data_IF_605686477656
#
_entry.id   IF_605686477656
#
_cell.length_a   1.000
_cell.length_b   1.000
_cell.length_c   1.000
_cell.angle_alpha   90.00
_cell.angle_beta   90.00
_cell.angle_gamma   90.00
#
_symmetry.space_group_name_H-M   'P 1'
#
loop_
_entity.id
_entity.type
_entity.pdbx_description
1 polymer ?
#
# COMPACT_ATOMS: atom_id res chain seq x y z
N UNK A 1 -2.15 0.72 -32.33
CA UNK A 1 -2.34 -0.32 -31.29
C UNK A 1 -2.82 0.26 -29.94
N UNK A 2 -4.05 -0.47 -29.31
CA UNK A 2 -4.44 -0.08 -28.00
C UNK A 2 -3.88 -0.59 -27.32
N UNK A 3 -2.78 0.41 -26.43
CA UNK A 3 -1.88 -0.30 -25.32
C UNK A 3 -3.20 -0.75 -24.37
N UNK A 4 -2.19 -1.70 -23.83
CA UNK A 4 -2.80 -2.86 -22.99
C UNK A 4 -2.21 -2.64 -21.62
N UNK A 5 -3.21 -2.16 -21.01
CA UNK A 5 -2.86 -1.71 -19.83
C UNK A 5 -2.29 -2.67 -18.55
N UNK A 6 -1.54 -2.80 -17.95
CA UNK A 6 -0.58 -3.38 -17.33
C UNK A 6 -1.64 -3.76 -15.75
N UNK A 7 -1.27 -5.07 -15.49
CA UNK A 7 -2.13 -5.72 -14.35
C UNK A 7 -1.59 -5.86 -13.30
N UNK A 8 -1.96 -5.71 -12.19
CA UNK A 8 -1.60 -5.56 -10.70
C UNK A 8 -2.30 -7.26 -10.21
N UNK A 9 -1.50 -7.95 -9.77
CA UNK A 9 -1.86 -9.32 -9.42
C UNK A 9 -1.80 -9.48 -8.07
N UNK A 10 -2.78 -9.34 -7.38
CA UNK A 10 -3.10 -8.92 -5.67
C UNK A 10 -3.11 -10.32 -5.14
N UNK A 11 -2.44 -10.41 -4.13
CA UNK A 11 -2.39 -11.95 -3.06
C UNK A 11 -3.07 -11.34 -2.05
N UNK A 12 -4.02 -11.68 -1.86
CA UNK A 12 -4.21 -11.23 -0.39
C UNK A 12 -4.20 -12.71 0.31
N UNK A 13 -3.90 -12.54 1.56
CA UNK A 13 -3.87 -13.32 2.53
C UNK A 13 -4.70 -13.35 3.62
N UNK A 14 -6.00 -14.17 3.38
CA UNK A 14 -7.03 -13.85 4.13
C UNK A 14 -6.83 -14.52 5.36
N UNK A 15 -6.18 -15.69 5.94
CA UNK A 15 -5.98 -16.40 6.61
C UNK A 15 -4.53 -16.34 7.54
N UNK A 16 -4.21 -15.71 7.88
CA UNK A 16 -3.45 -15.59 8.98
C UNK A 16 -3.19 -15.62 10.38
N UNK A 17 -2.12 -16.55 10.55
CA UNK A 17 -2.18 -17.00 12.11
C UNK A 17 -2.15 -16.03 13.85
N UNK A 18 -1.68 -14.94 12.87
CA UNK A 18 -1.59 -13.49 14.39
C UNK A 18 -3.01 -13.14 14.25
N UNK A 19 -3.95 -13.11 15.54
CA UNK A 19 -4.53 -12.56 16.07
C UNK A 19 -4.41 -11.02 15.59
N UNK A 20 -6.08 -10.12 14.88
CA UNK A 20 -6.13 -9.26 14.60
C UNK A 20 -5.82 -8.78 13.11
N UNK A 21 -5.43 -9.65 12.41
CA UNK A 21 -5.14 -9.71 10.94
C UNK A 21 -6.35 -9.31 9.68
N UNK A 22 -7.93 -9.91 10.47
CA UNK A 22 -8.45 -10.02 9.54
C UNK A 22 -9.38 -8.79 9.05
N UNK A 23 -9.21 -7.64 10.05
CA UNK A 23 -9.86 -6.39 9.86
C UNK A 23 -9.03 -5.91 8.62
N UNK A 24 -7.63 -5.92 8.19
CA UNK A 24 -6.80 -5.27 7.17
C UNK A 24 -6.76 -6.15 5.94
N UNK A 25 -6.60 -7.58 5.83
CA UNK A 25 -7.86 -7.93 4.61
C UNK A 25 -8.84 -7.81 4.43
N UNK A 26 -10.04 -7.78 5.11
CA UNK A 26 -11.22 -7.38 4.63
C UNK A 26 -10.90 -6.07 4.35
N UNK A 27 -10.38 -5.03 4.83
CA UNK A 27 -10.45 -3.53 4.41
C UNK A 27 -9.65 -2.96 3.23
N UNK A 28 -8.91 -3.80 2.68
CA UNK A 28 -7.87 -3.99 1.08
C UNK A 28 -8.72 -4.39 0.31
N UNK A 29 -9.09 -5.45 0.14
CA UNK A 29 -9.97 -6.27 -0.61
C UNK A 29 -11.34 -5.33 -0.99
N UNK A 30 -11.97 -4.64 0.09
CA UNK A 30 -13.00 -4.18 -0.20
C UNK A 30 -12.81 -2.74 -0.96
N UNK A 31 -11.45 -1.98 -0.27
CA UNK A 31 -10.73 -1.00 -1.27
C UNK A 31 -10.43 -1.33 -2.81
N UNK A 32 -9.32 -2.55 -2.68
CA UNK A 32 -9.57 -2.94 -4.21
C UNK A 32 -11.09 -3.27 -5.07
N UNK A 33 -11.68 -3.78 -4.26
CA UNK A 33 -13.14 -3.95 -5.19
C UNK A 33 -13.41 -2.56 -6.08
N UNK A 34 -13.05 -1.64 -5.22
CA UNK A 34 -13.90 -0.60 -6.04
C UNK A 34 -13.40 0.41 -7.21
N UNK A 35 -11.96 -0.63 -7.50
CA UNK A 35 -11.52 0.04 -8.61
C UNK A 35 -11.67 -1.03 -9.70
N UNK A 36 -10.81 -1.45 -11.05
CA UNK A 36 -11.15 -2.01 -12.17
C UNK A 36 -10.42 -3.47 -11.77
N UNK A 37 -11.33 -4.69 -11.55
CA UNK A 37 -11.07 -5.73 -11.42
C UNK A 37 -11.57 -6.74 -12.58
N UNK A 38 -10.16 -7.89 -12.77
CA UNK A 38 -10.51 -8.81 -13.69
C UNK A 38 -10.25 -9.65 -12.53
N UNK A 39 -11.35 -10.50 -12.59
CA UNK A 39 -11.88 -12.46 -12.14
C UNK A 39 -11.99 -13.07 -13.43
N UNK A 40 -10.91 -14.18 -13.10
CA UNK A 40 -11.03 -14.87 -14.19
C UNK A 40 -10.82 -14.79 -15.78
N UNK A 41 -10.25 -13.64 -15.95
CA UNK A 41 -10.07 -13.20 -17.51
C UNK A 41 -11.40 -12.65 -17.32
N UNK A 42 -12.59 -12.05 -16.90
CA UNK A 42 -13.64 -11.00 -17.26
C UNK A 42 -13.58 -9.56 -16.34
N UNK A 43 -14.03 -8.62 -16.66
CA UNK A 43 -14.23 -7.27 -16.00
C UNK A 43 -15.16 -8.11 -15.05
N UNK A 44 -14.87 -7.22 -13.62
CA UNK A 44 -16.20 -7.28 -12.75
C UNK A 44 -16.48 -6.02 -12.62
N UNK A 45 -17.97 -5.76 -12.67
CA UNK A 45 -18.52 -4.50 -12.79
C UNK A 45 -19.01 -4.76 -11.25
N UNK A 46 -19.32 -3.02 -10.64
CA UNK A 46 -18.97 -1.76 -11.24
C UNK A 46 -17.16 -1.29 -10.91
N UNK A 47 -16.67 -1.50 -11.78
CA UNK A 47 -15.37 -0.89 -11.78
C UNK A 47 -15.74 1.21 -11.68
N UNK A 48 -14.70 1.99 -11.12
CA UNK A 48 -14.87 3.21 -10.74
C UNK A 48 -14.21 4.07 -11.95
N UNK A 49 -12.75 3.28 -11.53
CA UNK A 49 -11.37 3.84 -12.73
C UNK A 49 -10.22 2.68 -12.39
N UNK A 50 -9.42 3.39 -12.63
CA UNK A 50 -8.16 2.53 -13.12
C UNK A 50 -7.61 2.77 -11.66
N UNK A 51 -6.56 2.04 -10.83
CA UNK A 51 -5.84 2.00 -10.00
C UNK A 51 -4.32 2.93 -10.32
N UNK A 52 -3.92 3.39 -9.80
CA UNK A 52 -2.74 4.05 -9.29
C UNK A 52 -1.89 3.30 -8.59
N UNK A 53 -0.96 2.74 -9.13
CA UNK A 53 0.03 1.59 -8.91
C UNK A 53 1.19 2.10 -8.80
N UNK A 54 1.99 2.05 -7.53
CA UNK A 54 4.01 1.49 -8.06
C UNK A 54 4.14 0.19 -8.52
N UNK A 55 4.43 -0.41 -9.49
CA UNK A 55 4.64 -1.88 -9.38
C UNK A 55 6.36 -1.84 -8.78
N UNK A 56 6.30 -2.63 -7.79
CA UNK A 56 7.83 -2.51 -6.59
C UNK A 56 8.50 -3.74 -7.25
N UNK A 57 8.34 -4.80 -8.31
CA UNK A 57 8.70 -5.72 -8.50
C UNK A 57 9.90 -5.10 -10.19
N UNK A 58 9.41 -3.76 -10.86
CA UNK A 58 10.29 -3.28 -11.61
C UNK A 58 11.30 -3.11 -11.16
N UNK A 59 11.87 -2.91 -9.41
CA UNK A 59 12.89 -1.97 -8.90
C UNK A 59 13.46 -3.04 -7.85
N UNK A 60 14.90 -3.27 -8.23
CA UNK A 60 15.18 -4.18 -7.28
C UNK A 60 15.65 -3.08 -5.87
N UNK A 61 15.98 -1.89 -6.00
CA UNK A 61 16.41 -0.96 -5.02
C UNK A 61 15.93 0.28 -5.22
N UNK A 62 15.99 0.87 -4.74
CA UNK A 62 15.48 2.50 -4.64
C UNK A 62 16.24 3.17 -6.04
N UNK A 63 17.74 3.26 -6.12
CA UNK A 63 18.48 3.86 -7.44
C UNK A 63 17.29 3.49 -9.38
N UNK A 64 17.23 2.84 -9.24
CA UNK A 64 16.77 2.24 -10.41
C UNK A 64 14.50 2.93 -10.86
N UNK A 65 14.25 3.25 -9.50
CA UNK A 65 13.39 4.03 -9.09
C UNK A 65 13.47 5.55 -9.08
N UNK A 66 14.02 5.92 -8.73
CA UNK A 66 14.48 7.10 -8.93
C UNK A 66 14.56 7.60 -10.41
N UNK A 67 15.65 6.38 -10.65
CA UNK A 67 16.20 7.13 -12.60
C UNK A 67 14.60 7.27 -13.35
N UNK A 68 13.88 6.30 -12.69
CA UNK A 68 12.53 6.30 -13.83
C UNK A 68 11.29 7.74 -13.38
N UNK A 69 11.53 7.85 -11.76
CA UNK A 69 10.77 9.13 -11.56
C UNK A 69 11.83 10.20 -11.92
N UNK A 70 12.58 10.27 -12.15
CA UNK A 70 13.78 11.28 -12.96
C UNK A 70 13.60 11.60 -14.50
N UNK A 71 13.23 10.28 -14.88
CA UNK A 71 12.82 10.90 -16.67
C UNK A 71 11.67 12.15 -16.56
N UNK A 72 10.60 11.64 -15.63
CA UNK A 72 9.29 12.35 -15.39
C UNK A 72 9.13 13.71 -14.89
N UNK A 73 10.08 13.91 -14.47
CA UNK A 73 10.10 14.94 -13.25
C UNK A 73 11.48 15.65 -13.55
N UNK A 74 12.49 15.85 -14.50
CA UNK A 74 13.37 15.96 -14.81
C UNK A 74 14.34 16.09 -13.38
N UNK A 75 14.05 15.53 -12.65
CA UNK A 75 15.13 15.29 -11.29
C UNK A 75 14.46 16.30 -10.25
N UNK A 76 13.92 17.13 -10.28
CA UNK A 76 12.88 17.55 -9.40
C UNK A 76 12.39 16.63 -8.21
N UNK A 77 11.70 15.97 -8.46
CA UNK A 77 11.81 14.62 -6.70
C UNK A 77 12.27 14.79 -5.65
N UNK A 78 13.94 14.03 -6.54
CA UNK A 78 14.91 14.42 -5.89
C UNK A 78 15.52 15.28 -5.00
N UNK A 79 15.47 15.91 -5.86
CA UNK A 79 15.98 17.70 -5.70
C UNK A 79 15.40 18.36 -4.53
N UNK A 80 13.75 18.06 -4.88
CA UNK A 80 13.53 18.55 -3.85
C UNK A 80 12.73 18.00 -2.04
N UNK A 81 13.35 16.61 -2.57
CA UNK A 81 13.28 15.83 -0.91
C UNK A 81 14.38 16.40 -0.77
N UNK A 82 16.01 16.35 -1.12
CA UNK A 82 16.83 16.69 -0.64
C UNK A 82 16.96 18.10 0.04
N UNK A 83 16.52 18.93 -0.70
CA UNK A 83 16.08 20.12 0.16
C UNK A 83 15.34 20.71 1.16
N UNK A 84 14.18 19.94 1.35
CA UNK A 84 13.37 19.67 2.45
C UNK A 84 14.42 18.75 3.81
N UNK A 85 15.29 17.98 3.49
CA UNK A 85 15.93 17.53 4.60
C UNK A 85 16.85 18.32 4.65
N UNK A 86 17.77 19.05 3.98
CA UNK A 86 18.75 20.11 4.46
C UNK A 86 18.06 21.15 5.12
N UNK A 87 16.53 21.66 4.63
CA UNK A 87 16.01 22.63 5.61
C UNK A 87 15.54 22.10 7.10
N UNK A 88 15.81 20.86 7.70
CA UNK A 88 15.63 20.39 8.77
C UNK A 88 14.27 19.29 9.01
N UNK A 89 13.27 18.61 7.75
CA UNK A 89 12.22 18.32 7.49
C UNK A 89 13.21 16.62 7.73
N UNK A 90 12.20 15.75 8.46
CA UNK A 90 12.67 14.70 8.66
C UNK A 90 11.18 13.87 8.81
N UNK A 91 10.94 12.58 8.03
CA UNK A 91 10.38 11.82 8.77
C UNK A 91 10.91 10.28 9.58
N UNK A 92 9.06 9.71 10.39
CA UNK A 92 9.27 8.88 10.73
C UNK A 92 7.92 8.34 11.21
N UNK A 93 8.33 6.84 11.02
CA UNK A 93 6.78 5.58 11.65
C UNK A 93 6.21 6.45 13.11
N UNK A 94 5.22 6.67 13.03
CA UNK A 94 4.48 7.68 14.63
C UNK A 94 3.16 6.43 15.08
N UNK A 95 2.73 6.72 15.96
CA UNK A 95 1.31 5.96 16.49
C UNK A 95 0.31 7.46 16.76
N UNK A 96 -0.16 7.86 14.85
CA UNK A 96 -0.69 8.95 14.54
C UNK A 96 -1.98 9.09 15.08
N UNK A 97 -2.57 8.23 16.03
CA UNK A 97 -3.72 8.48 17.00
C UNK A 97 -3.23 9.54 18.13
N UNK A 98 -1.85 9.23 18.71
CA UNK A 98 -1.39 10.07 19.43
C UNK A 98 -1.15 11.88 19.23
N UNK A 99 -1.54 11.98 17.65
CA UNK A 99 -1.24 13.21 17.25
C UNK A 99 -2.43 14.17 17.13
N UNK A 100 -3.62 14.08 18.06
CA UNK A 100 -4.67 14.19 17.11
C UNK A 100 -4.81 15.73 17.38
N UNK A 101 -4.07 16.98 18.03
CA UNK A 101 -3.64 18.62 17.81
C UNK A 101 -3.67 18.97 16.81
N UNK A 102 -2.11 18.05 16.27
CA UNK A 102 -1.32 18.33 14.25
C UNK A 102 -2.52 17.88 13.44
N UNK A 103 -2.87 16.57 14.27
CA UNK A 103 -4.39 15.93 12.86
C UNK A 103 -4.99 17.32 12.40
N UNK A 104 -5.72 17.49 13.64
CA UNK A 104 -6.79 18.70 13.47
C UNK A 104 -6.43 19.92 12.98
N UNK A 105 -4.90 20.57 13.17
CA UNK A 105 -4.28 21.93 12.70
C UNK A 105 -3.96 21.79 11.29
N UNK A 106 -3.60 20.42 10.55
CA UNK A 106 -3.39 19.95 9.07
C UNK A 106 -4.16 19.73 8.34
N UNK A 107 -5.58 19.22 8.94
CA UNK A 107 -6.88 19.19 8.34
C UNK A 107 -7.42 20.58 7.71
N UNK A 108 -7.62 21.25 9.23
CA UNK A 108 -8.35 22.59 8.89
C UNK A 108 -6.92 24.09 8.39
N UNK A 109 -6.21 23.24 8.19
CA UNK A 109 -4.94 24.30 7.61
C UNK A 109 -5.89 24.71 5.85
N UNK A 110 -6.23 24.31 5.79
CA UNK A 110 -7.11 24.50 4.32
C UNK A 110 -8.37 24.37 3.98
N UNK A 111 -8.92 25.16 3.61
CA UNK A 111 -11.07 24.82 3.14
C UNK A 111 -10.95 23.68 2.20
N UNK A 112 -10.48 23.84 0.93
CA UNK A 112 -11.11 22.91 0.49
C UNK A 112 -9.30 22.29 0.22
N UNK A 113 -9.82 20.91 -0.17
CA UNK A 113 -8.62 19.86 -0.95
C UNK A 113 -9.24 18.78 -1.75
N UNK A 114 -8.76 18.12 -2.41
CA UNK A 114 -8.75 17.46 -3.41
C UNK A 114 -10.16 16.27 -3.04
N UNK A 115 -10.64 16.77 -2.00
CA UNK A 115 -11.92 15.40 -1.63
C UNK A 115 -13.09 16.53 -1.33
N UNK A 116 -12.80 17.49 -1.42
CA UNK A 116 -13.97 18.55 -1.07
C UNK A 116 -13.36 19.46 0.00
N UNK A 117 -14.66 20.27 0.80
CA UNK A 117 -14.74 20.48 2.01
C UNK A 117 -14.09 20.27 2.86
N UNK A 118 -12.97 20.65 3.90
CA UNK A 118 -12.38 20.29 4.80
C UNK A 118 -13.57 20.02 6.45
N UNK A 119 -14.26 21.15 6.22
CA UNK A 119 -14.94 21.51 7.30
C UNK A 119 -16.66 20.29 7.32
N UNK A 120 -16.41 19.23 6.25
CA UNK A 120 -17.92 18.33 5.85
C UNK A 120 -16.81 16.99 6.53
N UNK A 121 -15.41 17.39 6.94
CA UNK A 121 -14.44 16.00 6.69
C UNK A 121 -13.85 15.83 7.98
N UNK A 122 -13.80 17.40 8.46
CA UNK A 122 -12.69 17.38 9.53
C UNK A 122 -12.89 16.92 11.33
N UNK A 123 -14.42 16.28 11.67
CA UNK A 123 -14.44 15.66 12.50
C UNK A 123 -15.22 16.65 13.55
N UNK A 124 -15.44 17.69 13.30
CA UNK A 124 -16.24 19.00 14.24
C UNK A 124 -15.20 19.95 14.71
N UNK A 125 -16.18 21.08 15.32
CA UNK A 125 -15.46 22.29 15.55
C UNK A 125 -14.29 22.57 16.71
N UNK A 126 -14.56 21.62 17.69
CA UNK A 126 -13.39 21.11 18.97
C UNK A 126 -12.15 20.97 18.98
N UNK A 127 -11.59 21.74 19.30
CA UNK A 127 -9.84 21.75 18.77
C UNK A 127 -9.47 20.81 19.99
N UNK A 128 -8.74 19.69 19.81
CA UNK A 128 -8.18 18.84 20.56
C UNK A 128 -6.79 19.22 21.78
N UNK A 129 -6.50 18.43 22.60
CA UNK A 129 -5.48 18.86 23.69
C UNK A 129 -4.38 18.49 22.49
N UNK A 130 -3.52 18.59 23.32
CA UNK A 130 -1.56 18.81 22.97
C UNK A 130 -1.33 17.05 22.65
N UNK A 131 -0.21 17.73 21.33
CA UNK A 131 -0.18 15.64 21.02
C UNK A 131 0.64 15.44 22.28
N UNK A 132 0.54 13.54 22.38
CA UNK A 132 1.32 12.99 23.49
C UNK A 132 2.72 12.43 22.90
N UNK A 133 2.34 12.23 21.77
CA UNK A 133 4.42 11.83 21.27
C UNK A 133 4.26 10.37 21.92
N UNK A 134 3.99 9.71 21.71
CA UNK A 134 4.41 8.15 21.87
C UNK A 134 4.98 7.54 20.70
N UNK A 135 6.07 6.83 21.65
CA UNK A 135 6.67 5.95 20.80
C UNK A 135 6.17 5.01 19.65
N UNK A 136 6.62 4.88 18.50
CA UNK A 136 5.87 3.79 17.64
C UNK A 136 6.18 2.60 17.87
N UNK A 137 5.04 1.68 18.54
CA UNK A 137 5.01 -0.08 18.43
C UNK A 137 4.92 -0.57 17.27
N UNK A 138 6.27 -1.28 16.58
CA UNK A 138 6.22 -2.16 15.60
C UNK A 138 5.00 -3.13 15.28
N UNK A 139 4.65 -3.33 14.24
CA UNK A 139 3.24 -4.24 14.17
C UNK A 139 3.48 -5.78 14.36
N UNK A 140 3.25 -6.61 15.21
CA UNK A 140 3.38 -7.91 15.51
C UNK A 140 3.12 -9.00 13.95
N UNK A 141 2.26 -8.79 13.15
CA UNK A 141 2.38 -9.55 11.96
C UNK A 141 3.10 -8.40 10.75
N UNK A 142 3.54 -9.18 10.23
CA UNK A 142 4.56 -8.36 8.76
C UNK A 142 3.81 -8.43 7.31
N UNK A 143 2.90 -9.36 7.33
CA UNK A 143 1.58 -9.17 6.22
C UNK A 143 0.89 -8.36 6.55
N UNK A 144 0.40 -8.05 7.09
CA UNK A 144 -1.23 -7.42 7.80
C UNK A 144 -0.74 -6.72 8.76
N UNK A 145 -0.84 -5.14 8.31
CA UNK A 145 -0.22 -4.11 9.37
C UNK A 145 -0.83 -2.74 8.80
N UNK A 146 -0.81 -1.75 9.87
CA UNK A 146 -1.02 -0.30 9.22
C UNK A 146 0.05 0.79 10.09
N UNK A 147 1.15 1.37 9.30
CA UNK A 147 1.90 2.16 9.75
C UNK A 147 1.87 3.37 9.36
N UNK A 148 1.64 4.49 9.92
CA UNK A 148 1.80 5.68 10.11
C UNK A 148 2.99 6.59 10.00
N UNK A 149 3.01 7.55 9.08
CA UNK A 149 4.52 8.49 8.89
C UNK A 149 4.29 9.58 9.09
N UNK A 150 4.84 10.37 10.09
CA UNK A 150 5.21 11.84 10.54
C UNK A 150 5.83 12.17 9.50
N UNK A 151 5.44 14.04 9.14
CA UNK A 151 6.70 14.94 8.43
C UNK A 151 6.81 15.96 9.98
N UNK A 152 8.17 16.19 10.05
CA UNK A 152 8.00 16.79 11.49
C UNK A 152 9.21 17.97 10.53
N UNK A 153 9.88 18.94 11.73
CA UNK A 153 10.96 19.49 11.34
C UNK A 153 11.86 20.11 12.58
N UNK A 154 13.10 19.47 12.54
CA UNK A 154 14.09 19.59 13.89
C UNK A 154 14.01 20.81 14.63
N UNK A 155 13.74 22.34 14.52
CA UNK A 155 13.04 23.51 15.25
C UNK A 155 11.70 23.54 15.52
N UNK A 156 10.73 22.20 15.63
CA UNK A 156 9.65 22.33 16.42
C UNK A 156 9.13 21.04 16.09
N UNK A 157 8.69 20.43 16.90
CA UNK A 157 8.35 18.84 17.18
C UNK A 157 6.98 18.54 17.17
N UNK A 158 6.09 19.70 16.05
CA UNK A 158 4.77 19.65 15.96
C UNK A 158 5.19 18.61 14.69
N UNK A 159 3.83 17.70 14.28
CA UNK A 159 3.77 17.56 13.10
C UNK A 159 3.03 18.49 12.38
N UNK A 160 3.93 17.80 11.04
CA UNK A 160 3.23 18.90 10.03
C UNK A 160 2.70 18.01 8.28
N UNK A 161 2.72 16.90 8.71
CA UNK A 161 2.24 16.05 7.56
C UNK A 161 2.03 14.56 8.34
N UNK A 162 1.50 13.29 7.50
CA UNK A 162 1.10 12.06 7.56
C UNK A 162 1.09 11.68 6.20
N UNK A 163 1.03 10.20 6.44
CA UNK A 163 0.69 9.45 5.38
C UNK A 163 0.49 8.36 5.85
N UNK A 164 -0.56 7.44 5.68
CA UNK A 164 -0.72 5.82 6.16
C UNK A 164 -1.06 4.96 5.41
N UNK A 165 -0.54 3.99 5.48
CA UNK A 165 -0.13 2.73 4.58
C UNK A 165 -0.89 1.49 5.39
N UNK A 166 -1.30 1.06 4.42
CA UNK A 166 -1.85 -0.69 5.43
C UNK A 166 -2.08 -1.30 4.02
N UNK A 167 -1.03 -2.31 4.72
CA UNK A 167 -0.75 -4.00 4.30
C UNK A 167 -1.49 -4.93 4.25
N UNK A 168 -1.93 -5.55 2.85
CA UNK A 168 -1.88 -6.86 3.17
C UNK A 168 -1.61 -7.70 1.84
N UNK A 169 -1.19 -8.82 2.43
CA UNK A 169 -0.10 -9.59 1.45
C UNK A 169 0.56 -8.94 0.94
N UNK A 170 0.76 -9.26 -0.68
CA UNK A 170 1.62 -8.15 -1.44
C UNK A 170 1.40 -7.21 -1.98
N UNK A 171 0.27 -6.21 -1.06
CA UNK A 171 -0.14 -5.05 -1.78
C UNK A 171 -0.05 -4.36 -0.11
N UNK A 172 0.48 -3.17 -0.52
CA UNK A 172 0.70 -1.84 0.66
C UNK A 172 -0.42 -0.82 -0.13
N UNK A 173 -1.54 -0.39 0.40
CA UNK A 173 -2.47 1.02 0.20
C UNK A 173 -1.44 2.41 1.06
N UNK A 174 -1.72 3.35 0.41
CA UNK A 174 -1.22 4.67 1.01
C UNK A 174 -2.54 5.29 0.64
N UNK A 175 -3.24 5.17 1.83
CA UNK A 175 -4.76 5.46 2.00
C UNK A 175 -4.53 6.87 2.08
N UNK A 176 -4.11 7.25 3.17
CA UNK A 176 -4.28 8.70 3.16
C UNK A 176 -2.66 9.88 3.16
N UNK A 177 -2.47 10.55 2.65
CA UNK A 177 -1.32 11.77 2.60
C UNK A 177 -1.77 13.18 2.87
N UNK A 178 -1.63 13.60 3.52
CA UNK A 178 -1.86 15.14 3.63
C UNK A 178 -0.83 15.82 4.70
N UNK A 179 -0.91 16.82 4.30
CA UNK A 179 0.16 18.11 5.14
C UNK A 179 -0.34 19.15 5.07
N UNK A 180 0.28 20.11 5.94
CA UNK A 180 -0.45 21.90 6.86
C UNK A 180 0.06 22.24 5.62
N UNK A 181 -0.87 23.15 4.97
CA UNK A 181 -0.50 24.24 4.03
C UNK A 181 0.49 24.84 3.71
N UNK A 182 1.51 25.31 4.73
CA UNK A 182 2.50 25.83 5.30
C UNK A 182 3.83 24.99 4.48
N UNK A 183 3.57 23.95 4.96
CA UNK A 183 4.66 22.54 4.35
C UNK A 183 4.83 21.81 2.58
N UNK A 184 3.62 22.87 1.70
CA UNK A 184 3.34 21.98 1.00
C UNK A 184 4.19 22.08 -0.19
N UNK A 185 5.07 23.78 0.04
CA UNK A 185 5.85 24.06 -1.18
C UNK A 185 7.38 23.79 -0.66
N UNK A 186 7.24 23.09 0.86
CA UNK A 186 9.11 23.31 0.85
C UNK A 186 9.62 21.80 0.51
N UNK A 187 9.00 20.88 -0.20
CA UNK A 187 9.33 19.63 -0.33
C UNK A 187 9.00 18.75 0.67
N UNK A 188 8.63 18.66 1.66
CA UNK A 188 8.56 18.18 2.44
C UNK A 188 7.63 16.74 2.23
N UNK A 189 6.40 16.66 1.93
CA UNK A 189 5.94 15.74 1.11
C UNK A 189 6.43 14.95 0.28
N UNK A 190 7.69 15.00 -0.66
CA UNK A 190 8.00 14.98 -1.11
C UNK A 190 9.37 14.08 -0.55
N UNK A 191 9.57 14.16 0.29
CA UNK A 191 10.78 13.92 1.45
C UNK A 191 9.67 12.54 1.97
N UNK A 192 8.61 12.67 2.73
CA UNK A 192 8.05 11.50 3.04
C UNK A 192 7.97 10.12 2.11
N UNK A 193 7.51 10.79 0.93
CA UNK A 193 7.28 9.69 -0.56
C UNK A 193 8.49 9.16 -0.28
N UNK A 194 9.92 9.69 -0.40
CA UNK A 194 10.87 8.97 -0.78
C UNK A 194 11.60 8.35 0.34
N UNK A 195 11.02 8.81 2.07
CA UNK A 195 11.73 7.94 3.02
C UNK A 195 10.48 6.57 2.72
N UNK A 196 9.36 6.87 2.68
CA UNK A 196 8.72 5.65 2.22
C UNK A 196 9.05 4.87 1.20
N UNK A 197 9.61 5.17 0.53
CA UNK A 197 9.95 4.39 -1.01
C UNK A 197 11.15 3.62 -0.55
N UNK A 198 12.01 4.31 -0.09
CA UNK A 198 13.24 4.28 0.18
C UNK A 198 13.16 2.57 1.47
N UNK A 199 12.27 3.01 2.11
CA UNK A 199 12.12 1.81 3.01
C UNK A 199 11.24 0.47 2.61
N UNK A 200 10.05 1.08 1.54
CA UNK A 200 9.98 -0.12 0.60
C UNK A 200 10.83 -0.80 -0.03
N UNK A 201 11.60 -0.41 -1.07
CA UNK A 201 12.47 -0.29 -1.76
C UNK A 201 14.05 -1.18 -0.80
N UNK A 202 14.08 -0.98 0.03
CA UNK A 202 15.15 -1.52 0.88
C UNK A 202 15.05 -3.25 1.51
N UNK A 203 13.86 -3.46 1.22
CA UNK A 203 13.86 -4.82 1.55
C UNK A 203 14.16 -5.45 3.53
N UNK A 204 14.62 -4.51 3.92
CA UNK A 204 15.72 -5.20 5.07
C UNK A 204 14.50 -5.35 6.11
N UNK A 205 13.41 -4.69 5.92
CA UNK A 205 12.16 -4.53 7.20
C UNK A 205 11.44 -6.27 7.41
N UNK A 206 10.62 -7.00 7.85
CA UNK A 206 10.02 -7.62 7.96
C UNK A 206 8.69 -7.70 7.30
N UNK A 207 8.37 -5.80 7.59
CA UNK A 207 7.10 -5.56 7.32
C UNK A 207 6.91 -5.07 5.69
N UNK A 208 7.80 -5.09 4.87
CA UNK A 208 8.17 -4.98 3.82
C UNK A 208 8.60 -6.14 2.39
N UNK A 209 8.87 -7.49 2.74
CA UNK A 209 9.50 -8.17 1.97
C UNK A 209 7.98 -8.70 1.53
N UNK A 210 8.04 -9.05 0.12
CA UNK A 210 6.88 -9.87 -0.51
C UNK A 210 5.92 -8.67 -0.62
N UNK A 211 6.40 -7.54 -0.57
CA UNK A 211 5.01 -6.36 -0.84
C UNK A 211 5.80 -6.48 -2.98
N UNK A 212 4.63 -6.49 -3.49
CA UNK A 212 4.82 -6.24 -5.27
C UNK A 212 4.62 -4.62 -5.36
N UNK A 213 3.16 -4.26 -4.77
CA UNK A 213 2.62 -3.43 -5.37
C UNK A 213 2.83 -2.09 -4.17
N UNK A 214 2.66 -0.82 -4.41
CA UNK A 214 1.95 0.40 -3.11
C UNK A 214 1.17 0.86 -4.44
N UNK A 215 -0.20 1.00 -3.84
CA UNK A 215 -1.55 1.63 -4.41
C UNK A 215 -2.04 2.71 -3.91
N UNK A 216 -2.14 3.90 -4.64
CA UNK A 216 -2.56 5.68 -3.75
C UNK A 216 -3.90 5.85 -4.53
N UNK A 217 -4.81 5.12 -4.54
CA UNK A 217 -6.14 5.65 -4.92
C UNK A 217 -6.32 5.46 -6.51
N UNK A 218 -7.28 5.88 -6.89
CA UNK A 218 -7.37 5.59 -8.34
C UNK A 218 -6.59 7.12 -9.13
N UNK A 219 -6.60 6.43 -10.48
CA UNK A 219 -5.43 7.77 -11.14
C UNK A 219 -6.07 8.93 -11.73
N UNK A 220 -7.09 9.25 -11.76
CA UNK A 220 -7.81 10.23 -12.17
C UNK A 220 -8.75 10.90 -10.65
N UNK A 221 -8.68 10.33 -9.45
CA UNK A 221 -9.33 10.60 -8.30
C UNK A 221 -8.75 11.85 -8.07
N UNK A 222 -9.27 12.79 -7.01
CA UNK A 222 -8.57 14.54 -6.42
C UNK A 222 -8.33 15.41 -6.85
N UNK A 223 -8.66 14.93 -8.77
CA UNK A 223 -8.51 16.45 -9.58
C UNK A 223 -7.16 16.34 -10.23
N UNK A 224 -6.80 17.45 -10.98
CA UNK A 224 -5.28 17.69 -11.63
C UNK A 224 -4.05 17.56 -10.69
N UNK A 225 -3.94 17.83 -9.66
CA UNK A 225 -2.99 17.92 -8.49
C UNK A 225 -2.53 16.59 -8.35
N UNK A 226 -3.09 16.28 -7.81
CA UNK A 226 -3.47 14.70 -7.43
C UNK A 226 -3.00 13.90 -8.74
N UNK A 227 -3.44 13.71 -9.76
CA UNK A 227 -3.47 13.07 -11.27
C UNK A 227 -1.84 13.49 -11.15
N UNK A 228 -0.93 14.74 -11.45
CA UNK A 228 0.02 15.39 -11.50
C UNK A 228 0.63 14.51 -10.49
N UNK A 229 0.43 14.90 -9.01
CA UNK A 229 1.05 14.39 -8.08
C UNK A 229 1.20 12.64 -8.21
N UNK A 230 0.70 11.73 -8.33
CA UNK A 230 0.23 10.44 -8.97
C UNK A 230 1.71 9.94 -9.73
N UNK A 231 1.70 10.77 -11.06
CA UNK A 231 2.62 10.71 -12.27
C UNK A 231 3.85 10.60 -11.88
N UNK A 232 4.03 11.95 -11.23
CA UNK A 232 5.49 12.36 -10.60
C UNK A 232 5.78 11.70 -9.45
N UNK A 233 5.36 10.95 -9.03
CA UNK A 233 5.79 9.96 -7.67
C UNK A 233 5.98 8.13 -8.65
N UNK A 234 5.75 8.65 -10.02
CA UNK A 234 5.93 7.03 -10.44
C UNK A 234 5.01 6.32 -10.46
N UNK A 235 3.58 6.95 -10.08
CA UNK A 235 2.57 5.99 -10.16
C UNK A 235 1.70 5.66 -11.64
N UNK A 236 1.12 4.31 -11.76
CA UNK A 236 0.74 4.47 -13.28
C UNK A 236 -0.32 3.43 -13.44
N UNK A 237 -1.70 4.15 -14.09
CA UNK A 237 -2.86 3.30 -14.09
C UNK A 237 -2.54 1.62 -14.37
N UNK A 238 -3.10 0.82 -13.62
CA UNK A 238 -3.38 -0.24 -13.42
C UNK A 238 -4.24 -1.01 -13.33
N UNK A 239 -5.18 -2.36 -13.82
CA UNK A 239 -6.31 -2.71 -13.91
C UNK A 239 -5.40 -3.66 -12.49
N UNK A 240 -6.78 -3.58 -11.48
CA UNK A 240 -6.32 -4.94 -10.72
C UNK A 240 -6.93 -6.14 -10.47
N UNK A 241 -6.13 -7.50 -10.59
CA UNK A 241 -6.55 -8.72 -10.76
C UNK A 241 -6.28 -9.42 -9.22
N UNK A 242 -7.44 -9.26 -8.69
CA UNK A 242 -7.58 -10.11 -7.10
C UNK A 242 -7.38 -11.56 -7.04
N UNK A 243 -6.53 -12.12 -6.70
CA UNK A 243 -6.50 -13.85 -6.81
C UNK A 243 -7.48 -14.09 -5.54
N UNK A 244 -8.66 -14.59 -5.89
CA UNK A 244 -9.19 -15.07 -4.94
C UNK A 244 -9.47 -16.29 -4.75
N UNK A 245 -8.96 -17.13 -3.76
CA UNK A 245 -8.53 -18.15 -2.87
C UNK A 245 -10.24 -18.89 -2.91
N UNK A 246 -10.99 -18.19 -2.50
CA UNK A 246 -12.12 -18.83 -2.70
C UNK A 246 -12.82 -19.23 -4.01
N UNK A 247 -12.27 -18.61 -4.75
CA UNK A 247 -13.21 -18.45 -6.21
C UNK A 247 -11.90 -20.10 -7.12
N UNK A 248 -11.14 -20.04 -6.74
CA UNK A 248 -9.62 -20.78 -7.25
C UNK A 248 -9.91 -22.22 -7.11
N UNK A 249 -10.29 -22.57 -8.41
CA UNK A 249 -10.62 -23.85 -8.52
C UNK A 249 -9.18 -25.12 -8.80
N UNK A 250 -9.41 -26.55 -8.07
CA UNK A 250 -8.55 -27.05 -8.22
C UNK A 250 -8.11 -27.48 -9.94
N UNK A 251 -6.67 -27.15 -9.64
CA UNK A 251 -6.20 -28.09 -11.23
C UNK A 251 -7.45 -29.08 -11.32
N UNK A 252 -7.40 -29.46 -12.66
CA UNK A 252 -7.92 -30.45 -13.20
C UNK A 252 -7.14 -32.03 -12.88
N UNK A 253 -5.79 -31.53 -13.12
CA UNK A 253 -4.53 -32.57 -12.67
C UNK A 253 -4.34 -32.55 -11.12
N UNK A 254 -5.18 -31.98 -9.96
CA UNK A 254 -4.76 -31.84 -9.17
C UNK A 254 -4.96 -33.25 -8.13
N UNK A 255 -3.93 -33.84 -7.72
CA UNK A 255 -3.91 -34.80 -6.97
C UNK A 255 -3.31 -35.06 -5.62
N UNK A 256 -4.19 -35.14 -5.16
CA UNK A 256 -4.50 -34.60 -3.11
C UNK A 256 -3.57 -35.72 -1.84
N UNK A 257 -2.83 -36.41 -2.80
CA UNK A 257 -1.65 -37.39 -2.18
C UNK A 257 -0.69 -37.32 -2.64
N UNK A 258 -0.08 -36.48 -3.61
CA UNK A 258 0.81 -35.82 -4.72
C UNK A 258 1.25 -34.37 -3.71
N UNK A 259 -0.38 -33.78 -3.53
CA UNK A 259 -0.35 -32.60 -2.44
C UNK A 259 0.88 -32.93 -1.36
N UNK A 260 0.25 -33.98 -0.57
CA UNK A 260 0.23 -34.24 0.93
C UNK A 260 1.73 -34.30 0.87
N UNK A 261 2.40 -35.05 0.05
CA UNK A 261 3.90 -35.85 -0.29
C UNK A 261 4.53 -34.30 -0.29
N UNK A 262 4.01 -33.54 -1.14
CA UNK A 262 4.95 -32.51 -1.48
C UNK A 262 5.00 -31.38 -0.21
N UNK A 263 3.63 -31.59 1.01
CA UNK A 263 3.27 -30.55 1.57
C UNK A 263 3.55 -30.93 2.88
N UNK A 264 4.74 -32.08 3.06
CA UNK A 264 4.52 -32.35 4.73
C UNK A 264 4.06 -32.18 6.18
N UNK A 265 3.94 -30.61 6.03
CA UNK A 265 3.47 -29.65 7.18
C UNK A 265 1.76 -30.07 6.84
N UNK A 266 1.08 -29.93 5.94
CA UNK A 266 -0.17 -29.89 5.80
C UNK A 266 -0.79 -31.80 6.07
N UNK A 267 0.08 -32.25 5.15
CA UNK A 267 -0.18 -33.36 5.77
C UNK A 267 -0.02 -34.13 7.55
N UNK A 268 0.86 -33.10 8.25
CA UNK A 268 1.50 -33.12 9.63
C UNK A 268 0.18 -32.82 9.98
N UNK A 269 -0.28 -31.71 9.44
CA UNK A 269 -1.73 -30.95 10.03
C UNK A 269 -2.93 -31.44 10.04
N UNK A 270 -3.10 -32.55 9.35
CA UNK A 270 -4.37 -33.26 8.84
C UNK A 270 -5.27 -32.49 8.07
N UNK A 271 -5.04 -31.52 7.84
CA UNK A 271 -5.70 -30.44 6.95
C UNK A 271 -6.16 -31.25 5.52
N UNK A 272 -7.45 -30.98 5.13
CA UNK A 272 -7.98 -31.42 3.65
C UNK A 272 -7.23 -30.83 2.65
N UNK A 273 -6.44 -32.04 1.60
CA UNK A 273 -5.56 -31.12 0.83
C UNK A 273 -6.41 -30.17 -0.06
N UNK A 274 -7.54 -30.33 -0.82
CA UNK A 274 -7.85 -29.82 -1.53
C UNK A 274 -8.31 -28.24 -0.74
N UNK A 275 -9.35 -28.34 0.25
CA UNK A 275 -9.66 -26.84 0.69
C UNK A 275 -7.80 -26.33 1.24
N UNK A 276 -7.13 -26.58 1.65
CA UNK A 276 -5.79 -26.43 2.00
C UNK A 276 -5.56 -25.81 0.38
N UNK A 277 -4.77 -26.33 -0.61
CA UNK A 277 -4.61 -25.97 -1.87
C UNK A 277 -5.41 -24.28 -2.52
N UNK A 278 -6.69 -24.73 -2.54
CA UNK A 278 -7.73 -23.60 -2.25
C UNK A 278 -7.80 -22.27 -1.50
N UNK A 279 -7.38 -22.60 -0.25
CA UNK A 279 -7.56 -21.31 0.79
C UNK A 279 -6.06 -20.62 0.86
N UNK A 280 -5.06 -21.54 0.54
CA UNK A 280 -3.42 -20.86 1.07
C UNK A 280 -2.31 -21.70 0.17
N UNK A 281 -2.76 -22.68 -0.47
CA UNK A 281 -1.29 -23.53 -1.12
C UNK A 281 -1.56 -22.97 -2.17
N UNK A 282 -2.55 -22.19 -3.22
CA UNK A 282 -2.19 -21.60 -4.07
C UNK A 282 -1.14 -19.97 -4.19
N UNK A 283 -1.77 -19.23 -3.03
CA UNK A 283 -0.84 -18.00 -2.62
C UNK A 283 0.58 -18.02 -2.30
N UNK A 284 0.24 -19.21 -1.97
CA UNK A 284 1.98 -19.78 -1.15
C UNK A 284 2.42 -19.87 -2.08
N UNK A 285 2.00 -20.61 -3.33
CA UNK A 285 2.78 -20.93 -4.59
C UNK A 285 3.25 -22.48 -4.20
N UNK A 286 2.52 -23.41 -3.57
CA UNK A 286 2.81 -24.45 -3.35
C UNK A 286 2.92 -25.61 -4.85
N UNK A 287 3.81 -26.34 -4.85
CA UNK A 287 3.93 -27.17 -5.31
C UNK A 287 2.10 -28.34 -5.53
N UNK A 288 1.90 -28.70 -6.53
CA UNK A 288 0.34 -29.98 -6.72
C UNK A 288 0.64 -31.20 -7.23
N UNK A 289 1.59 -30.93 -7.68
CA UNK A 289 2.04 -32.25 -8.29
C UNK A 289 3.91 -32.45 -9.12
N UNK A 290 4.08 -33.77 -8.60
CA UNK A 290 5.60 -33.89 -8.74
C UNK A 290 6.13 -32.92 -9.95
N UNK A 291 5.51 -32.63 -11.11
CA UNK A 291 6.31 -32.13 -12.18
C UNK A 291 5.43 -30.34 -12.48
N UNK A 292 4.96 -29.97 -11.51
CA UNK A 292 4.38 -28.75 -11.28
C UNK A 292 4.76 -27.97 -10.63
N UNK A 293 5.58 -26.89 -11.48
CA UNK A 293 5.07 -25.39 -10.51
C UNK A 293 3.76 -24.77 -10.67
N UNK A 294 3.06 -24.24 -9.58
CA UNK A 294 1.51 -23.70 -9.28
C UNK A 294 1.63 -22.46 -10.89
N UNK A 295 0.55 -23.06 -11.47
CA UNK A 295 0.13 -22.08 -12.85
C UNK A 295 -0.61 -21.16 -11.98
N UNK A 296 0.30 -19.70 -11.66
CA UNK A 296 -0.20 -18.57 -11.19
C UNK A 296 -1.56 -17.86 -12.45
#
# INVERSE_FOLDING_TARGET
MRDVLPTAHLKFRLACAHEGCAPYAIANTAFAESYRLVSDGALVAPFKSLAAVTDLTLFRTLDPYLQEVARETDGKYRRSANKAKREGYFTRPIAVGTYQRSLFDIKHSKDVRSHGRMSEMAGGPIRPSEDLALAFDPPSCPEHWRIDWGLFHSANPTMWGFASLTRSGNLVNLAHMMAHCDVLTTGGMKLMQFDIMSWLLGRLDPCVIGLDYLLHGAIEDGGEGMTNWRRYVGQRPHVLHLIDPARARLPADFDPRAYLELNPDVKAAGVDPRKHYLRGGILEGRAYKMDGKPRL
#
